data_IF_624314371482
#
_entry.id   IF_624314371482
#
_cell.length_a   1.000
_cell.length_b   1.000
_cell.length_c   1.000
_cell.angle_alpha   90.00
_cell.angle_beta   90.00
_cell.angle_gamma   90.00
#
_symmetry.space_group_name_H-M   'P 1'
#
loop_
_entity.id
_entity.type
_entity.pdbx_description
1 polymer ?
#
# COMPACT_ATOMS: atom_id res chain seq x y z
N UNK A 1 -47.12 17.29 29.76
CA UNK A 1 -47.36 16.88 30.93
C UNK A 1 -45.88 16.68 31.29
N UNK A 2 -45.97 17.38 31.63
CA UNK A 2 -43.73 17.39 32.86
C UNK A 2 -43.68 16.34 33.67
N UNK A 3 -42.84 15.39 34.07
CA UNK A 3 -42.36 14.82 35.01
C UNK A 3 -40.44 14.79 34.67
N UNK A 4 -40.18 16.26 36.02
CA UNK A 4 -38.99 16.02 36.33
C UNK A 4 -38.79 14.97 37.52
N UNK A 5 -37.68 14.21 37.38
CA UNK A 5 -37.26 13.82 38.65
C UNK A 5 -35.52 13.66 38.90
N UNK A 6 -35.27 14.83 39.89
CA UNK A 6 -34.20 14.86 40.56
C UNK A 6 -33.60 13.92 41.79
N UNK A 7 -32.75 14.09 41.71
CA UNK A 7 -31.71 13.74 43.30
C UNK A 7 -31.17 12.63 43.25
N UNK A 8 -30.27 12.22 43.63
CA UNK A 8 -29.35 12.81 45.02
C UNK A 8 -27.98 12.79 44.94
N UNK A 9 -27.37 13.72 45.19
CA UNK A 9 -25.52 13.43 45.74
C UNK A 9 -25.49 12.45 46.92
N UNK A 10 -24.86 11.57 46.98
CA UNK A 10 -23.82 11.33 48.77
C UNK A 10 -22.55 11.29 48.05
N UNK A 11 -21.99 12.35 49.09
CA UNK A 11 -20.87 12.03 49.13
C UNK A 11 -20.17 11.89 50.54
N UNK A 12 -19.93 10.99 50.23
CA UNK A 12 -18.79 10.21 52.01
C UNK A 12 -17.57 9.63 51.15
N UNK A 13 -16.53 9.84 51.59
CA UNK A 13 -15.79 10.16 52.45
C UNK A 13 -13.91 10.06 52.38
N UNK A 14 -13.17 10.44 52.40
CA UNK A 14 -11.43 10.84 52.87
C UNK A 14 -11.33 9.11 53.29
N UNK A 15 -10.13 8.66 52.80
CA UNK A 15 -9.28 8.02 53.52
C UNK A 15 -8.17 8.27 52.76
N UNK A 16 -7.50 8.70 53.75
CA UNK A 16 -5.86 9.16 53.27
C UNK A 16 -4.90 7.96 54.05
N UNK A 17 -4.50 7.00 53.20
CA UNK A 17 -3.40 5.96 53.28
C UNK A 17 -1.91 6.31 52.97
N UNK A 18 -1.13 7.44 53.66
CA UNK A 18 0.20 7.53 53.22
C UNK A 18 0.96 6.43 53.38
N UNK A 19 1.44 5.43 52.19
CA UNK A 19 2.23 3.82 51.62
C UNK A 19 2.95 4.56 50.89
N UNK A 20 4.55 4.91 51.25
CA UNK A 20 5.91 5.42 50.16
C UNK A 20 5.98 3.88 49.90
N UNK A 21 6.36 3.64 48.38
CA UNK A 21 6.70 3.02 47.70
C UNK A 21 7.17 3.46 46.51
N UNK A 22 8.66 4.21 46.59
CA UNK A 22 8.90 4.57 45.33
C UNK A 22 9.71 3.04 44.67
N UNK A 23 8.66 2.98 43.45
CA UNK A 23 8.93 2.26 42.30
C UNK A 23 9.70 2.80 41.48
N UNK A 24 10.94 2.99 41.34
CA UNK A 24 12.38 3.59 40.00
C UNK A 24 10.99 2.91 38.65
N UNK A 25 10.65 3.70 38.36
CA UNK A 25 9.84 3.82 36.94
C UNK A 25 11.31 3.60 35.68
N UNK A 26 12.06 2.26 35.60
CA UNK A 26 13.11 2.67 34.75
C UNK A 26 12.11 2.85 33.08
N UNK A 27 13.27 3.94 32.72
CA UNK A 27 12.58 4.41 31.50
C UNK A 27 12.74 3.27 30.66
N UNK A 28 11.50 3.17 30.04
CA UNK A 28 11.14 1.91 29.15
C UNK A 28 11.92 2.71 27.83
N UNK A 29 12.64 2.56 27.34
CA UNK A 29 13.51 2.50 26.37
C UNK A 29 12.93 1.97 24.95
N UNK A 30 11.92 2.82 24.71
CA UNK A 30 11.30 2.60 23.74
C UNK A 30 12.19 2.42 21.99
N UNK A 31 12.68 1.61 21.68
CA UNK A 31 13.64 1.58 20.88
C UNK A 31 12.60 2.11 19.38
N UNK A 32 13.58 3.45 19.03
CA UNK A 32 12.61 4.09 17.76
C UNK A 32 12.75 2.81 16.48
N UNK A 33 11.79 3.11 16.11
CA UNK A 33 11.42 1.73 15.12
C UNK A 33 12.37 1.98 14.02
N UNK A 34 13.44 1.05 13.57
CA UNK A 34 13.98 0.71 12.61
C UNK A 34 13.32 0.94 11.28
N UNK A 35 14.23 2.40 10.94
CA UNK A 35 13.63 2.96 9.62
C UNK A 35 13.75 1.45 8.67
N UNK A 36 13.04 1.29 8.25
CA UNK A 36 13.16 0.02 6.93
C UNK A 36 13.87 0.62 5.71
N UNK A 37 15.37 0.67 5.50
CA UNK A 37 15.78 1.32 4.47
C UNK A 37 14.85 1.23 3.22
N UNK A 38 14.07 2.04 2.76
CA UNK A 38 13.15 2.29 1.39
C UNK A 38 13.56 1.46 0.28
N UNK A 39 12.70 1.52 -0.59
CA UNK A 39 12.84 0.78 -1.88
C UNK A 39 13.80 1.76 -2.71
N UNK A 40 14.98 1.64 -3.63
CA UNK A 40 15.28 2.44 -4.47
C UNK A 40 14.91 2.46 -5.55
N UNK A 41 14.17 3.36 -6.25
CA UNK A 41 13.52 3.26 -7.27
C UNK A 41 14.00 4.40 -7.96
N UNK A 42 14.89 3.91 -9.61
CA UNK A 42 15.29 4.81 -10.50
C UNK A 42 14.72 5.09 -11.31
N UNK A 43 14.28 6.03 -11.66
CA UNK A 43 13.22 6.72 -13.01
C UNK A 43 13.79 6.25 -14.56
N UNK A 44 12.85 6.15 -15.54
CA UNK A 44 13.93 5.38 -16.48
C UNK A 44 12.79 4.50 -17.73
N UNK A 45 13.69 4.49 -18.67
CA UNK A 45 12.99 3.80 -19.74
C UNK A 45 13.19 2.26 -19.07
N UNK A 46 12.01 1.56 -19.07
CA UNK A 46 12.16 0.17 -18.95
C UNK A 46 11.37 -0.64 -19.94
N UNK A 47 12.23 -1.85 -20.22
CA UNK A 47 11.50 -3.36 -20.90
C UNK A 47 10.34 -3.83 -20.34
N UNK A 48 9.39 -4.39 -20.23
CA UNK A 48 8.45 -4.63 -19.69
C UNK A 48 7.79 -6.02 -20.23
N UNK A 49 7.85 -7.24 -19.21
CA UNK A 49 7.43 -8.49 -19.88
C UNK A 49 6.09 -8.71 -18.69
N UNK A 50 4.89 -9.01 -19.40
CA UNK A 50 3.46 -9.26 -18.64
C UNK A 50 3.43 -11.06 -18.63
N UNK A 51 3.29 -11.58 -17.84
CA UNK A 51 2.32 -12.87 -18.21
C UNK A 51 1.19 -13.05 -17.34
N UNK A 52 -0.12 -14.00 -17.61
CA UNK A 52 -1.07 -14.05 -17.14
C UNK A 52 -0.92 -16.01 -16.99
N UNK A 53 -1.45 -16.12 -15.79
CA UNK A 53 -1.66 -17.15 -14.96
C UNK A 53 -2.49 -18.05 -16.05
N UNK A 54 -3.65 -17.82 -16.47
CA UNK A 54 -4.91 -18.44 -17.15
C UNK A 54 -4.51 -17.99 -18.91
N UNK A 55 -3.78 -17.45 -19.27
CA UNK A 55 -3.60 -17.25 -20.43
C UNK A 55 -1.99 -17.31 -21.25
N UNK A 56 -1.62 -18.76 -20.54
CA UNK A 56 -0.03 -18.64 -20.69
C UNK A 56 1.10 -18.48 -21.88
N UNK A 57 0.11 -18.18 -23.12
CA UNK A 57 0.69 -17.70 -24.34
C UNK A 57 0.03 -16.12 -24.96
N UNK A 58 -0.08 -15.83 -23.90
CA UNK A 58 -0.76 -14.25 -24.17
C UNK A 58 0.17 -13.15 -23.20
N UNK A 59 1.85 -13.57 -23.21
CA UNK A 59 2.57 -12.60 -22.44
C UNK A 59 2.65 -11.30 -23.45
N UNK A 60 2.45 -9.97 -23.13
CA UNK A 60 2.99 -9.16 -23.98
C UNK A 60 4.60 -8.30 -22.93
N UNK A 61 4.84 -8.16 -23.86
CA UNK A 61 6.40 -7.32 -24.09
C UNK A 61 6.16 -5.58 -24.81
N UNK A 62 6.91 -5.04 -23.99
CA UNK A 62 6.39 -3.71 -24.41
C UNK A 62 7.93 -2.64 -23.90
N UNK A 63 7.83 -1.40 -23.70
CA UNK A 63 8.98 -0.54 -22.92
C UNK A 63 7.89 0.44 -22.72
N UNK A 64 7.64 0.79 -21.40
CA UNK A 64 7.51 1.72 -20.74
C UNK A 64 8.08 3.17 -19.93
N UNK A 65 8.23 4.18 -20.25
CA UNK A 65 9.07 5.47 -19.27
C UNK A 65 8.19 5.23 -18.28
N UNK A 66 8.68 5.10 -17.10
CA UNK A 66 8.30 5.10 -15.39
C UNK A 66 9.02 6.41 -15.39
N UNK A 67 8.12 8.08 -15.40
CA UNK A 67 9.03 9.00 -14.95
C UNK A 67 8.70 9.46 -13.28
N UNK A 68 8.09 8.94 -12.67
CA UNK A 68 8.09 9.23 -11.33
C UNK A 68 9.16 9.68 -10.41
N UNK A 69 9.45 10.54 -9.78
CA UNK A 69 10.89 11.11 -9.33
C UNK A 69 11.06 10.03 -8.36
N UNK A 70 10.72 9.51 -7.28
CA UNK A 70 11.21 8.44 -6.53
C UNK A 70 10.24 7.09 -5.90
N UNK A 71 10.40 6.24 -5.34
CA UNK A 71 9.38 5.30 -4.82
C UNK A 71 7.65 6.06 -4.09
N UNK A 72 7.73 6.83 -3.27
CA UNK A 72 7.11 7.18 -3.11
C UNK A 72 6.17 8.00 -3.98
N UNK A 73 6.91 8.41 -4.93
CA UNK A 73 6.15 8.85 -6.47
C UNK A 73 4.94 7.97 -6.83
N UNK A 74 6.28 7.14 -6.96
CA UNK A 74 5.43 5.47 -7.81
C UNK A 74 4.73 4.81 -6.96
N UNK A 75 4.87 5.08 -6.27
CA UNK A 75 3.74 4.28 -5.22
C UNK A 75 2.37 4.86 -5.30
N UNK A 76 2.67 6.79 -4.94
CA UNK A 76 0.98 7.26 -5.03
C UNK A 76 0.49 7.26 -6.06
N UNK A 77 1.18 7.47 -7.50
CA UNK A 77 0.86 7.24 -9.00
C UNK A 77 0.38 6.18 -8.84
N UNK A 78 0.97 5.05 -8.69
CA UNK A 78 -0.05 3.79 -9.11
C UNK A 78 -1.33 3.72 -8.29
N UNK A 79 -1.45 3.80 -7.22
CA UNK A 79 -2.46 3.63 -6.58
C UNK A 79 -3.50 4.67 -6.97
N UNK A 80 -3.05 5.35 -7.50
CA UNK A 80 -4.24 7.22 -7.75
C UNK A 80 -4.79 6.06 -9.19
N UNK A 81 -3.80 5.60 -10.37
CA UNK A 81 -4.12 5.22 -11.24
C UNK A 81 -5.18 4.33 -11.01
N UNK A 82 -5.30 3.23 -10.31
CA UNK A 82 -6.09 2.27 -9.79
C UNK A 82 -7.15 2.60 -9.37
N UNK A 83 -7.55 3.51 -8.46
CA UNK A 83 -8.52 4.11 -7.99
C UNK A 83 -9.15 4.65 -9.15
N UNK A 84 -8.68 5.39 -9.95
CA UNK A 84 -9.22 5.90 -11.01
C UNK A 84 -9.68 5.24 -11.84
N UNK A 85 -9.27 4.26 -11.91
CA UNK A 85 -9.76 3.09 -13.23
C UNK A 85 -11.18 2.99 -13.54
N UNK A 86 -11.90 2.98 -14.30
CA UNK A 86 -13.58 3.25 -14.58
C UNK A 86 -13.69 1.74 -14.01
N UNK A 87 -12.97 0.54 -14.25
CA UNK A 87 -13.09 -0.94 -14.46
C UNK A 87 -13.49 -1.44 -12.54
N UNK A 88 -12.78 -0.31 -11.56
CA UNK A 88 -12.77 -0.38 -10.26
C UNK A 88 -13.64 0.79 -9.56
N UNK A 89 -14.08 1.78 -10.52
CA UNK A 89 -14.73 3.20 -9.57
C UNK A 89 -16.02 2.75 -9.22
N UNK A 90 -16.70 1.78 -10.22
CA UNK A 90 -17.75 1.26 -9.82
C UNK A 90 -18.10 -0.09 -8.95
N UNK A 91 -17.35 -0.28 -7.32
CA UNK A 91 -17.94 -1.32 -7.24
C UNK A 91 -16.65 -1.93 -6.33
N UNK A 92 -15.07 -1.02 -6.63
CA UNK A 92 -14.23 -1.67 -5.37
C UNK A 92 -14.13 -0.44 -4.46
N UNK A 93 -13.52 -1.11 -3.29
CA UNK A 93 -12.69 -0.03 -2.70
C UNK A 93 -11.62 -0.45 -1.86
N UNK A 94 -10.55 0.44 -1.73
CA UNK A 94 -8.94 0.62 -1.48
C UNK A 94 -9.15 -0.25 0.48
N UNK A 95 -9.04 -1.39 0.64
CA UNK A 95 -9.12 -2.49 1.98
C UNK A 95 -7.96 -2.63 2.80
N UNK A 96 -6.59 -2.37 1.94
CA UNK A 96 -5.34 -2.82 2.56
C UNK A 96 -4.35 -2.08 1.86
N UNK A 97 -3.26 -1.07 2.72
CA UNK A 97 -2.20 -0.81 1.89
C UNK A 97 -1.25 -0.50 2.86
N UNK A 98 -0.14 -1.31 2.30
CA UNK A 98 1.14 -1.83 3.28
C UNK A 98 2.46 -1.82 2.76
N UNK A 99 3.89 -1.52 3.30
CA UNK A 99 5.02 -1.27 2.98
C UNK A 99 5.68 -2.66 3.42
N UNK A 100 6.36 -3.27 2.41
CA UNK A 100 7.27 -3.99 2.16
C UNK A 100 8.33 -3.38 2.57
N UNK A 101 9.94 -4.19 2.94
CA UNK A 101 10.90 -3.89 2.78
C UNK A 101 11.81 -3.72 2.13
N UNK A 102 11.02 -3.93 0.51
CA UNK A 102 11.80 -3.97 -0.85
C UNK A 102 10.14 -3.41 -1.69
N UNK A 103 9.03 -2.92 -0.73
CA UNK A 103 7.96 -2.09 -1.85
C UNK A 103 6.95 -2.24 -1.52
N UNK A 104 5.87 -2.15 -1.67
CA UNK A 104 4.60 -1.94 -1.10
C UNK A 104 3.46 -3.31 -1.54
N UNK A 105 2.49 -3.47 -0.88
CA UNK A 105 1.13 -4.10 -1.41
C UNK A 105 -0.08 -2.94 -1.20
N UNK A 106 -1.11 -3.18 -2.14
CA UNK A 106 -2.61 -2.13 -1.98
C UNK A 106 -3.29 -3.46 -2.52
N UNK A 107 -4.54 -3.14 -1.68
CA UNK A 107 -5.90 -4.42 -1.79
C UNK A 107 -6.82 -3.52 -2.33
N UNK A 108 -7.90 -3.81 -3.05
CA UNK A 108 -8.87 -3.22 -2.97
C UNK A 108 -10.62 -4.55 -3.40
N UNK A 109 -11.03 -3.91 -2.05
CA UNK A 109 -12.50 -5.43 -2.36
C UNK A 109 -13.34 -4.77 -3.08
N UNK A 110 -13.44 -5.64 -3.93
CA UNK A 110 -14.46 -5.70 -5.00
C UNK A 110 -15.97 -6.39 -5.06
N UNK A 111 -17.13 -5.91 -5.10
CA UNK A 111 -18.47 -6.54 -4.90
C UNK A 111 -18.22 -8.28 -4.96
N UNK A 112 -17.28 -8.59 -6.04
CA UNK A 112 -17.28 -10.18 -6.46
C UNK A 112 -15.99 -10.68 -6.18
N UNK A 113 -15.17 -9.86 -6.44
CA UNK A 113 -13.20 -10.41 -6.72
C UNK A 113 -12.59 -9.19 -5.18
N UNK A 114 -11.83 -9.79 -5.22
CA UNK A 114 -10.37 -8.67 -4.32
C UNK A 114 -9.33 -8.99 -4.96
N UNK A 115 -8.76 -7.72 -5.53
CA UNK A 115 -7.31 -7.17 -6.11
C UNK A 115 -6.62 -6.83 -5.57
N UNK A 116 -5.65 -7.97 -5.34
CA UNK A 116 -4.07 -7.38 -4.76
C UNK A 116 -2.93 -7.34 -5.75
N UNK A 117 -2.21 -6.01 -5.42
CA UNK A 117 -1.24 -5.34 -6.13
C UNK A 117 -0.53 -5.40 -5.35
N UNK A 118 0.98 -6.06 -5.34
CA UNK A 118 1.87 -6.38 -5.09
C UNK A 118 3.52 -5.97 -5.67
N UNK A 119 4.18 -4.85 -5.22
CA UNK A 119 5.61 -4.41 -6.18
C UNK A 119 6.91 -4.44 -5.58
N UNK A 120 7.21 -4.71 -5.86
CA UNK A 120 8.84 -5.52 -5.22
C UNK A 120 10.13 -4.62 -6.58
N UNK A 121 11.50 -3.81 -5.20
CA UNK A 121 12.06 -3.25 -6.19
C UNK A 121 13.35 -3.72 -5.98
N UNK A 122 14.26 -3.44 -7.05
CA UNK A 122 15.09 -3.85 -6.81
C UNK A 122 16.51 -2.93 -7.43
N UNK A 123 17.88 -2.75 -7.71
CA UNK A 123 18.74 -2.03 -7.97
C UNK A 123 18.15 -1.42 -9.75
N UNK A 124 17.47 -2.40 -10.30
CA UNK A 124 17.82 -2.51 -11.85
C UNK A 124 15.91 -3.33 -12.24
N UNK A 125 15.20 -3.22 -11.38
CA UNK A 125 14.26 -4.25 -11.74
C UNK A 125 13.15 -3.34 -10.71
N UNK A 126 11.84 -3.58 -11.33
CA UNK A 126 10.91 -3.89 -10.87
C UNK A 126 10.11 -5.06 -10.88
N UNK A 127 9.46 -5.61 -10.01
CA UNK A 127 8.41 -6.66 -9.93
C UNK A 127 6.82 -6.29 -9.78
N UNK A 128 5.69 -6.50 -10.60
CA UNK A 128 4.69 -5.82 -10.38
C UNK A 128 3.92 -7.33 -10.36
N UNK A 129 2.88 -7.70 -9.52
CA UNK A 129 2.05 -8.83 -9.35
C UNK A 129 0.41 -8.45 -9.31
N UNK A 130 -0.10 -8.47 -9.94
CA UNK A 130 -1.45 -8.20 -9.72
C UNK A 130 -2.22 -9.35 -9.55
N UNK A 131 -2.86 -10.07 -8.73
CA UNK A 131 -3.95 -11.33 -7.73
C UNK A 131 -5.50 -10.81 -8.14
N UNK A 132 -6.09 -11.29 -9.22
CA UNK A 132 -7.69 -11.09 -9.06
C UNK A 132 -8.43 -12.38 -8.24
N UNK A 133 -8.74 -12.22 -6.98
CA UNK A 133 -9.11 -13.23 -6.48
C UNK A 133 -10.96 -13.40 -6.24
N UNK A 134 -11.58 -14.00 -7.17
CA UNK A 134 -12.58 -14.32 -7.20
C UNK A 134 -13.31 -15.03 -6.23
N UNK A 135 -14.14 -14.33 -5.33
CA UNK A 135 -14.76 -14.85 -4.30
C UNK A 135 -15.94 -16.23 -4.77
N UNK A 136 -16.72 -15.96 -5.52
CA UNK A 136 -17.95 -17.05 -5.63
C UNK A 136 -17.42 -18.06 -6.02
N UNK A 137 -15.76 -18.01 -7.66
CA UNK A 137 -15.34 -18.82 -8.31
C UNK A 137 -14.44 -19.02 -8.38
N UNK A 138 -13.80 -19.26 -7.30
CA UNK A 138 -12.25 -19.23 -7.30
C UNK A 138 -11.48 -19.67 -8.69
N UNK A 139 -11.84 -20.88 -9.27
CA UNK A 139 -11.47 -21.12 -10.29
C UNK A 139 -11.00 -20.00 -11.54
N UNK A 140 -11.75 -19.12 -11.50
CA UNK A 140 -11.70 -17.92 -12.89
C UNK A 140 -10.62 -16.89 -11.82
N UNK A 141 -9.80 -17.08 -10.91
CA UNK A 141 -9.11 -15.84 -10.40
C UNK A 141 -8.17 -16.56 -11.19
N UNK A 142 -6.59 -15.10 -11.20
CA UNK A 142 -6.26 -15.19 -11.82
C UNK A 142 -4.89 -14.09 -11.24
N UNK A 143 -3.87 -14.10 -11.78
CA UNK A 143 -2.94 -13.60 -11.69
C UNK A 143 -1.79 -13.26 -12.47
N UNK A 144 -1.30 -11.62 -12.66
CA UNK A 144 -0.40 -10.80 -13.75
C UNK A 144 0.74 -10.82 -13.10
N UNK A 145 1.62 -11.32 -13.78
CA UNK A 145 2.73 -11.17 -12.94
C UNK A 145 3.67 -10.19 -14.36
N UNK A 146 4.14 -8.89 -14.04
CA UNK A 146 5.39 -8.22 -14.55
C UNK A 146 6.64 -8.11 -14.24
N UNK A 147 6.98 -8.23 -14.81
CA UNK A 147 8.41 -7.78 -14.96
C UNK A 147 9.22 -7.01 -15.74
N UNK A 148 9.79 -6.14 -14.67
CA UNK A 148 10.01 -4.40 -15.76
C UNK A 148 11.58 -4.57 -15.60
N UNK A 149 12.59 -4.20 -16.36
CA UNK A 149 14.14 -4.38 -16.20
C UNK A 149 14.77 -2.56 -16.75
N UNK A 150 15.45 -2.05 -16.28
CA UNK A 150 15.98 -0.87 -16.74
C UNK A 150 16.26 -0.72 -17.72
N UNK A 151 16.58 0.29 -19.02
CA UNK A 151 17.02 0.10 -20.35
C UNK A 151 18.32 1.41 -19.84
N UNK A 152 17.54 2.42 -19.50
CA UNK A 152 18.25 3.26 -19.57
C UNK A 152 17.10 4.84 -19.14
N UNK A 153 17.75 6.03 -19.78
CA UNK A 153 16.86 7.27 -19.65
C UNK A 153 15.26 6.84 -20.32
N UNK A 154 14.79 8.11 -20.20
CA UNK A 154 13.06 8.09 -21.13
C UNK A 154 13.50 8.74 -22.19
N UNK A 155 13.37 8.35 -23.76
CA UNK A 155 13.85 9.19 -24.47
C UNK A 155 12.53 10.41 -24.63
N UNK A 156 13.57 11.33 -25.10
CA UNK A 156 13.41 13.11 -24.95
C UNK A 156 13.32 13.80 -23.95
N UNK A 157 14.45 13.75 -23.03
CA UNK A 157 15.05 14.06 -21.69
C UNK A 157 14.19 14.71 -20.62
N UNK A 158 12.49 14.46 -20.78
CA UNK A 158 11.86 14.34 -19.74
C UNK A 158 12.60 14.38 -18.62
N UNK A 159 13.03 15.63 -17.87
CA UNK A 159 13.74 14.88 -16.19
C UNK A 159 12.18 14.69 -15.07
N UNK A 160 12.29 13.48 -14.64
CA UNK A 160 11.48 13.37 -13.51
C UNK A 160 10.87 14.35 -12.64
N UNK A 161 9.86 14.64 -12.47
CA UNK A 161 9.01 15.96 -11.81
C UNK A 161 9.25 17.20 -12.23
N UNK A 162 9.58 18.03 -13.58
CA UNK A 162 8.92 18.55 -14.22
C UNK A 162 6.88 18.63 -14.73
N UNK A 163 6.13 18.96 -14.17
CA UNK A 163 5.09 19.11 -14.52
C UNK A 163 5.09 20.80 -15.05
N UNK A 164 4.71 21.09 -16.34
CA UNK A 164 4.68 22.44 -17.04
C UNK A 164 3.51 22.52 -16.87
#
# INVERSE_FOLDING_TARGET
MLTTTAIRLVAVGAVLLLGGGGRAQTPSTEAAPLLTPRPVFVPGLYETESRNSRFQDQGAKGEACLASADYEAFRRETMAQYQSNPRFLNGCRLSETRDLPDGFVFAMDCKESKVVLTYHFSKDHVTGTIQTLITRRPEFSSEILTLMRRLGDCPGGEKPGKKT
#
